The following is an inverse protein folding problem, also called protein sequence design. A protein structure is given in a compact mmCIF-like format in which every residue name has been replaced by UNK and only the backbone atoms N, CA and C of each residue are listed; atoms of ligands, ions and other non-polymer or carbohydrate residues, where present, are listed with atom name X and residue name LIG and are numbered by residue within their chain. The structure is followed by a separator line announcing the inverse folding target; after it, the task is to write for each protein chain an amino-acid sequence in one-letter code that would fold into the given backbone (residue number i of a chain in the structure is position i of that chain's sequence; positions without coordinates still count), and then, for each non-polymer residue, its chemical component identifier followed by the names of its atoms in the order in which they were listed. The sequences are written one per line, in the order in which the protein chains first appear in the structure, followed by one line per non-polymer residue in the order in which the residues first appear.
data_IF_334562307580
#
_entry.id   IF_334562307580
#
_cell.length_a   1.000
_cell.length_b   1.000
_cell.length_c   1.000
_cell.angle_alpha   90.00
_cell.angle_beta   90.00
_cell.angle_gamma   90.00
#
_symmetry.space_group_name_H-M   'P 1'
#
loop_
_entity.id
_entity.type
_entity.pdbx_description
1 polymer ?
#
# COMPACT_ATOMS: atom_id res chain seq x y z
N UNK A 1 -2.26 14.48 8.50
CA UNK A 1 -1.70 14.79 7.22
C UNK A 1 -2.54 15.09 5.98
N UNK A 2 -3.51 14.03 5.79
CA UNK A 2 -4.03 14.53 4.50
C UNK A 2 -5.25 15.69 4.39
N UNK A 3 -5.69 16.27 5.51
CA UNK A 3 -6.55 17.25 5.98
C UNK A 3 -5.62 18.72 5.47
N UNK A 4 -4.45 19.04 5.38
CA UNK A 4 -3.72 19.82 5.12
C UNK A 4 -3.74 19.82 4.01
N UNK A 5 -3.72 21.48 2.92
CA UNK A 5 -3.27 21.52 1.73
C UNK A 5 -1.82 21.96 1.23
N UNK A 6 -1.52 21.62 -0.26
CA UNK A 6 -0.19 21.51 -0.53
C UNK A 6 -0.63 23.13 -0.72
N UNK A 7 0.74 24.17 -0.23
CA UNK A 7 0.87 25.03 -0.43
C UNK A 7 0.82 25.51 -2.12
N UNK A 8 1.26 24.74 -3.11
CA UNK A 8 1.37 24.94 -4.64
C UNK A 8 0.39 25.03 -5.91
N UNK A 9 -0.76 24.62 -5.25
CA UNK A 9 -2.48 24.58 -5.77
C UNK A 9 -3.90 24.22 -5.06
N UNK A 10 -3.17 24.76 -3.48
CA UNK A 10 -4.15 24.64 -2.54
C UNK A 10 -5.15 23.09 -2.69
N UNK A 11 -4.83 22.25 -3.04
CA UNK A 11 -5.68 20.91 -3.04
C UNK A 11 -4.80 20.15 -1.94
N UNK A 12 -6.06 19.62 -1.12
CA UNK A 12 -5.54 18.63 0.15
C UNK A 12 -4.47 17.17 -0.02
N UNK A 13 -4.21 17.04 0.28
CA UNK A 13 -3.91 15.11 0.29
C UNK A 13 -4.39 14.46 0.16
N UNK A 14 -5.51 14.81 0.90
CA UNK A 14 -6.91 13.87 1.24
C UNK A 14 -7.33 13.49 -0.08
N UNK A 15 -7.31 14.37 -1.52
CA UNK A 15 -8.21 14.20 -2.82
C UNK A 15 -9.74 13.94 -2.32
N UNK A 16 -10.03 14.26 -1.66
CA UNK A 16 -11.18 14.20 -1.02
C UNK A 16 -12.26 15.38 -1.38
N UNK A 17 -12.87 14.82 -2.55
CA UNK A 17 -13.94 16.22 -2.78
C UNK A 17 -15.14 16.72 -2.18
N UNK A 18 -15.72 18.07 -1.94
CA UNK A 18 -16.96 17.78 -1.55
C UNK A 18 -18.06 17.51 -3.08
N UNK A 19 -18.78 16.95 -1.78
CA UNK A 19 -20.16 15.93 -2.31
C UNK A 19 -20.68 17.24 -3.36
N UNK A 20 -21.65 16.79 -4.36
CA UNK A 20 -22.15 17.13 -5.21
C UNK A 20 -22.65 16.28 -6.42
N UNK A 21 -21.99 15.30 -7.28
CA UNK A 21 -22.26 14.51 -8.65
C UNK A 21 -21.62 13.17 -8.09
N UNK A 22 -22.55 12.46 -9.11
CA UNK A 22 -22.43 11.10 -9.10
C UNK A 22 -21.07 10.45 -9.45
N UNK A 23 -20.35 10.51 -8.22
CA UNK A 23 -18.85 10.18 -8.18
C UNK A 23 -18.43 8.68 -8.97
N UNK A 24 -17.57 8.63 -9.74
CA UNK A 24 -17.39 7.49 -10.49
C UNK A 24 -16.56 6.94 -9.35
N UNK A 25 -16.52 5.22 -9.78
CA UNK A 25 -15.84 4.31 -8.68
C UNK A 25 -14.10 4.05 -8.95
N UNK A 26 -14.10 5.12 -10.04
CA UNK A 26 -12.51 5.37 -10.01
C UNK A 26 -12.17 7.04 -9.78
N UNK A 27 -11.72 7.13 -8.27
CA UNK A 27 -11.67 8.42 -7.84
C UNK A 27 -10.70 8.28 -7.61
N UNK A 28 -9.67 9.56 -6.60
CA UNK A 28 -8.30 9.91 -6.76
C UNK A 28 -8.49 9.31 -4.86
N UNK A 29 -7.46 8.84 -4.23
CA UNK A 29 -7.65 8.32 -2.74
C UNK A 29 -6.67 9.10 -2.23
N UNK A 30 -6.83 9.38 -1.01
CA UNK A 30 -5.85 10.22 0.01
C UNK A 30 -4.41 9.41 0.05
N UNK A 31 -3.34 10.22 0.46
CA UNK A 31 -2.10 10.04 0.14
C UNK A 31 -1.80 9.35 1.19
N UNK A 32 -1.84 9.86 2.64
CA UNK A 32 -1.59 9.43 3.86
C UNK A 32 -2.25 8.46 4.77
N UNK A 33 -3.65 8.52 4.67
CA UNK A 33 -4.70 7.89 5.49
C UNK A 33 -4.75 6.24 4.77
N UNK A 34 -4.96 5.12 5.17
CA UNK A 34 -5.70 3.82 5.23
C UNK A 34 -7.10 3.89 4.90
N UNK A 35 -7.21 4.68 6.08
CA UNK A 35 -9.24 4.64 5.94
C UNK A 35 -9.97 4.65 4.90
N UNK A 36 -10.98 4.39 4.83
CA UNK A 36 -11.49 3.70 3.38
C UNK A 36 -10.70 3.27 2.06
N UNK A 37 -9.18 2.85 2.64
CA UNK A 37 -8.50 2.32 1.03
C UNK A 37 -7.97 1.03 1.60
N UNK A 38 -8.24 0.25 0.35
CA UNK A 38 -8.12 -0.85 -0.06
C UNK A 38 -9.44 -1.83 0.63
N UNK A 39 -9.00 -2.92 1.59
CA UNK A 39 -10.07 -3.62 1.84
C UNK A 39 -10.24 -3.50 3.44
N UNK A 40 -11.42 -3.83 4.63
CA UNK A 40 -11.41 -4.47 5.58
C UNK A 40 -10.85 -5.70 5.87
N UNK A 41 -9.79 -5.73 6.46
CA UNK A 41 -9.15 -7.21 7.26
C UNK A 41 -9.70 -7.07 8.64
N UNK A 42 -9.88 -8.82 8.81
CA UNK A 42 -10.09 -9.21 10.16
C UNK A 42 -8.61 -9.31 10.78
N UNK A 43 -8.56 -8.46 11.94
CA UNK A 43 -7.18 -8.94 12.37
C UNK A 43 -6.83 -10.08 13.34
N UNK A 44 -7.83 -10.45 14.10
CA UNK A 44 -8.00 -11.96 14.93
C UNK A 44 -7.64 -12.96 13.91
N UNK A 45 -7.76 -13.37 12.64
CA UNK A 45 -7.18 -14.12 11.80
C UNK A 45 -5.88 -14.54 11.50
N UNK A 46 -4.89 -13.09 11.72
CA UNK A 46 -3.62 -12.88 11.41
C UNK A 46 -2.84 -13.33 12.37
N UNK A 47 -1.28 -14.11 12.56
CA UNK A 47 -0.38 -14.26 12.80
C UNK A 47 -1.01 -15.76 13.71
N UNK A 48 -1.17 -15.67 15.25
CA UNK A 48 -1.39 -16.86 16.12
C UNK A 48 -3.03 -16.92 16.37
N UNK A 49 -3.65 -15.63 16.21
CA UNK A 49 -5.02 -15.53 15.91
C UNK A 49 -5.66 -15.71 17.37
N UNK A 50 -4.87 -15.81 18.61
CA UNK A 50 -5.33 -15.61 19.40
C UNK A 50 -5.16 -14.16 20.76
N UNK A 51 -6.25 -13.72 21.34
CA UNK A 51 -6.12 -12.97 22.08
C UNK A 51 -5.96 -11.20 21.85
N UNK A 52 -6.75 -11.26 20.66
CA UNK A 52 -6.35 -10.07 19.58
C UNK A 52 -7.97 -9.12 19.67
N UNK A 53 -8.89 -9.64 19.64
CA UNK A 53 -10.35 -9.03 19.74
C UNK A 53 -10.28 -7.89 20.67
N UNK A 54 -10.27 -7.70 21.89
CA UNK A 54 -10.89 -6.89 22.70
C UNK A 54 -9.08 -5.92 23.16
N UNK A 55 -7.63 -6.36 22.64
CA UNK A 55 -6.63 -5.81 22.86
C UNK A 55 -6.50 -4.81 22.13
N UNK A 56 -6.63 -4.42 20.68
CA UNK A 56 -6.52 -3.23 19.75
C UNK A 56 -7.46 -2.81 19.57
N UNK A 57 -9.05 -2.88 19.45
CA UNK A 57 -10.12 -2.52 19.00
C UNK A 57 -10.95 -2.71 19.86
N UNK A 58 -11.19 -1.46 20.29
CA UNK A 58 -12.97 -1.48 21.54
C UNK A 58 -14.32 -2.17 20.82
N UNK A 59 -14.51 -2.21 19.15
CA UNK A 59 -15.45 -2.56 18.81
C UNK A 59 -15.72 -3.93 18.35
N UNK A 60 -17.02 -4.24 18.16
CA UNK A 60 -17.20 -5.91 18.29
C UNK A 60 -16.79 -6.67 17.45
N UNK A 61 -16.32 -5.84 15.61
CA UNK A 61 -15.34 -6.57 14.98
C UNK A 61 -14.02 -5.45 14.93
N UNK A 62 -13.31 -6.59 14.79
CA UNK A 62 -12.31 -6.03 15.01
C UNK A 62 -11.12 -6.02 13.89
N UNK A 63 -12.00 -5.44 12.44
CA UNK A 63 -11.70 -4.80 11.28
C UNK A 63 -10.51 -3.53 11.19
N UNK A 64 -9.38 -3.76 10.20
CA UNK A 64 -8.62 -2.23 9.85
C UNK A 64 -8.05 -2.41 8.55
N UNK A 65 -8.24 -1.49 8.21
CA UNK A 65 -8.27 -1.28 6.49
C UNK A 65 -6.26 -1.29 6.05
N UNK A 66 -6.56 -2.01 5.10
CA UNK A 66 -5.24 -2.84 4.70
C UNK A 66 -4.34 -1.74 4.16
N UNK A 67 -4.94 -0.65 3.47
CA UNK A 67 -4.42 0.81 3.00
C UNK A 67 -4.12 -0.09 1.31
N UNK A 68 -3.44 1.08 0.55
CA UNK A 68 -3.06 0.62 -0.82
C UNK A 68 -2.16 -0.34 -1.06
N UNK A 69 -2.11 -1.21 -2.23
CA UNK A 69 -0.98 -2.01 -2.47
C UNK A 69 -0.93 -3.51 -1.66
N UNK A 70 -2.40 -3.71 -1.31
CA UNK A 70 -2.74 -4.70 -0.23
C UNK A 70 -2.98 -5.83 -0.88
N UNK A 71 -2.20 -7.63 -0.08
CA UNK A 71 -2.80 -8.55 -0.56
C UNK A 71 -3.36 -9.66 -0.05
N UNK A 72 -4.53 -10.25 -1.25
CA UNK A 72 -5.26 -11.24 -0.24
C UNK A 72 -5.22 -12.42 -1.19
N UNK A 73 -5.69 -13.52 -0.67
CA UNK A 73 -6.10 -14.62 -1.12
C UNK A 73 -7.36 -14.58 -2.53
N UNK A 74 -8.47 -13.74 -2.13
CA UNK A 74 -9.22 -13.84 -3.11
C UNK A 74 -9.91 -12.42 -2.87
N UNK A 75 -11.14 -12.14 -3.69
CA UNK A 75 -11.96 -11.22 -3.22
C UNK A 75 -13.12 -11.29 -1.95
N UNK A 76 -13.09 -12.81 -1.96
CA UNK A 76 -13.82 -13.59 -1.05
C UNK A 76 -12.97 -13.80 0.62
N UNK A 77 -11.96 -13.69 0.24
CA UNK A 77 -10.79 -14.39 1.45
C UNK A 77 -9.90 -13.14 1.88
N UNK A 78 -10.08 -12.08 2.57
CA UNK A 78 -9.20 -11.00 2.74
C UNK A 78 -8.75 -10.94 4.47
N UNK A 79 -9.48 -11.90 4.79
CA UNK A 79 -9.22 -12.05 6.46
C UNK A 79 -7.88 -12.96 6.66
N UNK A 80 -6.73 -12.11 6.64
CA UNK A 80 -5.36 -13.16 6.74
C UNK A 80 -4.58 -13.91 5.79
N UNK A 81 -4.00 -13.08 4.84
CA UNK A 81 -3.02 -14.11 3.77
C UNK A 81 -2.62 -15.51 4.40
N UNK A 82 -2.73 -16.69 3.78
CA UNK A 82 -2.31 -17.92 4.37
C UNK A 82 -0.39 -17.71 3.40
N UNK A 83 0.20 -18.39 4.66
CA UNK A 83 1.68 -18.23 4.19
C UNK A 83 2.03 -18.98 2.94
N UNK A 84 1.29 -19.52 2.63
CA UNK A 84 1.49 -20.48 1.12
C UNK A 84 1.24 -19.41 -0.05
N UNK A 85 0.73 -18.37 -0.01
CA UNK A 85 0.71 -17.42 -0.91
C UNK A 85 2.08 -16.56 -0.93
N UNK A 86 2.39 -16.77 -0.69
CA UNK A 86 3.32 -15.55 -0.05
C UNK A 86 4.75 -16.27 0.69
N UNK A 87 4.98 -17.30 0.41
CA UNK A 87 5.88 -17.59 0.00
C UNK A 87 7.09 -17.58 -0.80
N UNK A 88 8.13 -17.04 -0.09
CA UNK A 88 9.94 -16.47 -1.01
C UNK A 88 10.14 -17.41 -1.72
N UNK A 89 10.05 -17.62 -2.93
CA UNK A 89 10.66 -18.35 -4.04
C UNK A 89 12.03 -17.77 -4.56
N UNK A 90 12.95 -18.78 -4.37
CA UNK A 90 13.92 -18.55 -4.66
C UNK A 90 14.06 -19.04 -6.19
N UNK A 91 15.15 -18.00 -7.46
CA UNK A 91 15.41 -18.25 -8.60
C UNK A 91 15.81 -19.89 -9.13
N UNK A 92 16.19 -20.47 -8.20
CA UNK A 92 16.34 -22.26 -8.11
C UNK A 92 15.00 -22.70 -7.73
N UNK A 93 14.77 -23.95 -8.03
CA UNK A 93 13.87 -25.27 -8.15
C UNK A 93 13.51 -25.43 -6.42
N UNK A 94 13.56 -24.25 -4.82
CA UNK A 94 13.95 -24.61 -4.03
C UNK A 94 13.23 -23.87 -3.33
N UNK A 95 11.72 -23.64 -3.60
CA UNK A 95 11.13 -22.77 -2.79
C UNK A 95 10.73 -23.24 -1.04
N UNK A 96 10.59 -22.12 -0.09
CA UNK A 96 10.65 -22.27 1.49
C UNK A 96 10.18 -23.12 1.85
N UNK A 97 10.20 -24.37 2.60
CA UNK A 97 9.63 -25.05 2.82
C UNK A 97 9.27 -25.07 4.97
N UNK A 98 8.40 -24.73 5.20
CA UNK A 98 7.83 -24.70 6.25
C UNK A 98 8.17 -26.02 6.95
N UNK A 99 8.14 -27.13 6.48
CA UNK A 99 7.86 -28.10 7.17
C UNK A 99 9.23 -29.04 6.98
N UNK A 100 10.61 -28.29 6.81
CA UNK A 100 11.89 -28.62 6.83
C UNK A 100 12.46 -28.80 8.43
N UNK A 101 13.35 -29.54 8.27
CA UNK A 101 13.39 -29.96 9.80
C UNK A 101 14.25 -28.36 10.97
N UNK A 102 14.82 -27.82 9.56
CA UNK A 102 15.69 -26.36 10.50
C UNK A 102 14.04 -25.73 11.20
N UNK A 103 13.24 -25.99 10.27
CA UNK A 103 12.14 -24.50 10.48
C UNK A 103 10.73 -25.36 11.29
N UNK A 104 11.50 -26.02 12.06
CA UNK A 104 10.57 -26.89 13.46
C UNK A 104 10.93 -27.23 14.50
N UNK A 105 10.15 -27.09 15.62
CA UNK A 105 10.79 -27.19 17.17
C UNK A 105 9.84 -28.67 18.17
N UNK A 106 10.94 -29.57 18.16
CA UNK A 106 10.44 -30.70 18.93
C UNK A 106 10.62 -29.94 20.58
N UNK A 107 9.37 -29.75 21.19
CA UNK A 107 9.26 -29.72 22.57
C UNK A 107 9.98 -31.07 23.08
N UNK A 108 10.32 -31.09 24.51
CA UNK A 108 10.97 -31.53 25.26
C UNK A 108 9.70 -32.80 25.88
N UNK A 109 9.31 -34.00 25.78
CA UNK A 109 8.81 -34.83 25.88
C UNK A 109 6.90 -34.56 25.09
N UNK A 110 7.30 -34.44 23.66
CA UNK A 110 6.53 -34.27 22.30
C UNK A 110 7.01 -35.31 21.50
N UNK A 111 6.46 -35.93 20.71
CA UNK A 111 7.08 -36.33 19.37
C UNK A 111 6.67 -35.64 18.12
N UNK A 112 5.35 -35.07 18.67
CA UNK A 112 5.40 -33.96 17.61
C UNK A 112 6.05 -32.24 17.16
N UNK A 113 6.47 -32.13 15.76
CA UNK A 113 7.26 -31.15 15.44
C UNK A 113 6.26 -30.33 14.96
N UNK A 114 6.49 -29.14 15.58
CA UNK A 114 5.87 -27.50 15.37
C UNK A 114 6.46 -26.65 14.59
N UNK A 115 5.91 -26.03 12.85
CA UNK A 115 6.13 -25.49 12.33
C UNK A 115 6.40 -23.58 12.80
N UNK A 116 7.72 -23.05 13.25
CA UNK A 116 7.84 -21.77 14.16
C UNK A 116 7.06 -20.63 13.20
N UNK A 117 6.77 -20.88 11.69
CA UNK A 117 6.50 -19.97 10.99
C UNK A 117 4.75 -19.95 11.35
N UNK A 118 4.20 -18.57 11.26
CA UNK A 118 3.03 -18.01 11.57
C UNK A 118 1.85 -18.97 9.75
N UNK A 119 0.99 -19.51 10.16
CA UNK A 119 0.15 -19.82 9.10
C UNK A 119 -0.70 -18.67 8.05
N UNK A 120 -0.73 -17.77 9.34
CA UNK A 120 -1.34 -16.48 8.33
C UNK A 120 -0.96 -15.32 8.74
N UNK A 121 -1.07 -14.15 7.76
CA UNK A 121 0.04 -13.32 7.65
C UNK A 121 -0.98 -11.47 7.69
N UNK A 122 -0.43 -10.61 8.51
CA UNK A 122 -1.36 -9.41 7.51
C UNK A 122 -1.47 -8.94 6.30
N UNK A 123 -2.19 -8.79 5.40
CA UNK A 123 -2.90 -8.37 4.40
C UNK A 123 -1.70 -7.27 3.40
N UNK A 124 -0.83 -6.63 4.37
CA UNK A 124 -0.24 -5.81 3.51
C UNK A 124 1.00 -5.33 3.95
N UNK A 125 2.24 -5.52 3.39
CA UNK A 125 3.73 -4.66 3.57
C UNK A 125 4.15 -4.17 2.28
N UNK A 126 2.72 -2.88 1.99
CA UNK A 126 3.16 -1.87 1.19
C UNK A 126 3.83 -0.44 1.95
N UNK A 127 4.40 -0.10 1.52
CA UNK A 127 5.27 1.25 2.34
C UNK A 127 3.73 2.25 3.14
N UNK A 128 2.94 2.10 2.51
CA UNK A 128 1.49 2.42 3.42
C UNK A 128 1.09 1.42 4.59
N UNK A 129 1.31 0.29 4.74
CA UNK A 129 1.11 -0.61 5.90
C UNK A 129 0.96 0.21 7.10
N UNK A 130 0.61 0.13 7.82
CA UNK A 130 -0.04 0.62 9.39
C UNK A 130 -0.98 -0.80 10.24
N UNK A 131 -0.20 -1.91 10.63
CA UNK A 131 -0.67 -2.93 11.43
C UNK A 131 -0.38 -2.90 12.75
N UNK A 132 -1.60 -2.36 13.71
CA UNK A 132 -1.54 -1.83 15.18
C UNK A 132 -1.56 -3.47 16.37
N UNK A 133 -1.67 -4.46 15.50
CA UNK A 133 -1.49 -6.42 15.99
C UNK A 133 -0.48 -6.54 15.69
N UNK A 134 0.64 -6.25 14.34
CA UNK A 134 1.78 -6.73 13.90
C UNK A 134 2.88 -5.73 13.71
N UNK A 135 3.80 -5.41 14.58
CA UNK A 135 4.63 -4.15 13.75
C UNK A 135 5.76 -4.44 13.30
N UNK A 136 5.60 -5.99 13.37
CA UNK A 136 6.84 -6.22 12.02
C UNK A 136 6.36 -6.50 11.01
N UNK A 137 5.20 -5.88 10.36
CA UNK A 137 4.44 -5.67 9.08
C UNK A 137 4.22 -4.44 8.98
N UNK A 138 4.33 -3.50 9.87
CA UNK A 138 4.32 -1.96 9.54
C UNK A 138 5.33 -1.30 9.09
N UNK A 139 5.05 -1.01 8.24
CA UNK A 139 6.11 0.55 7.36
C UNK A 139 5.84 1.71 7.74
N UNK A 140 4.60 2.28 8.07
CA UNK A 140 3.87 3.88 8.83
C UNK A 140 4.91 3.54 10.33
N UNK A 141 5.07 5.16 10.18
CA UNK A 141 5.71 5.26 11.53
C UNK A 141 6.00 6.58 12.21
N UNK A 142 6.38 6.99 13.40
CA UNK A 142 6.09 8.21 13.97
C UNK A 142 7.04 9.32 13.36
N UNK A 143 8.52 8.79 13.22
CA UNK A 143 9.47 9.27 12.88
C UNK A 143 9.12 9.85 11.68
N UNK A 144 8.77 9.09 10.85
CA UNK A 144 8.49 9.22 9.23
C UNK A 144 7.28 10.25 8.89
N UNK A 145 6.13 10.13 10.20
CA UNK A 145 4.76 11.00 10.23
C UNK A 145 5.53 12.43 10.42
N UNK A 146 6.30 12.69 11.65
CA UNK A 146 7.12 13.97 11.71
C UNK A 146 7.53 14.53 10.40
N UNK A 147 8.32 14.44 9.92
CA UNK A 147 9.19 14.58 9.05
C UNK A 147 7.82 14.92 7.36
N UNK A 148 7.16 14.03 7.46
CA UNK A 148 5.87 14.04 6.31
C UNK A 148 5.30 15.19 6.64
N UNK A 149 5.30 15.57 7.84
CA UNK A 149 4.33 16.89 8.22
C UNK A 149 5.07 17.73 7.81
N UNK A 150 6.75 18.12 8.37
CA UNK A 150 7.01 19.46 7.95
C UNK A 150 7.08 19.29 6.33
N UNK A 151 7.55 18.63 5.61
CA UNK A 151 7.42 18.81 4.52
C UNK A 151 6.46 18.73 3.77
N UNK A 152 5.10 17.97 3.90
CA UNK A 152 4.16 18.12 3.60
C UNK A 152 3.65 19.73 3.64
N UNK A 153 3.59 20.65 4.83
CA UNK A 153 3.94 22.26 4.70
C UNK A 153 4.88 22.96 4.04
N UNK A 154 6.00 22.71 3.72
CA UNK A 154 7.08 23.04 3.13
C UNK A 154 6.58 22.74 1.32
N UNK A 155 5.76 21.89 0.75
CA UNK A 155 5.39 21.03 -0.33
C UNK A 155 6.64 20.63 -1.25
N UNK A 156 7.12 19.84 -0.34
CA UNK A 156 8.28 19.44 -1.20
C UNK A 156 8.90 17.66 -0.89
N UNK A 157 7.89 17.18 -0.57
CA UNK A 157 7.85 15.48 -0.34
C UNK A 157 8.13 15.49 -2.03
N UNK A 158 8.62 14.20 -2.30
CA UNK A 158 9.48 13.94 -3.91
C UNK A 158 8.13 12.91 -4.17
N UNK A 159 8.03 12.75 -5.27
CA UNK A 159 7.36 11.47 -5.49
C UNK A 159 8.40 10.94 -6.69
N UNK A 160 7.93 9.18 -6.68
CA UNK A 160 8.55 8.76 -7.90
C UNK A 160 8.26 8.44 -8.94
N UNK A 161 9.01 8.70 -10.19
CA UNK A 161 7.83 8.91 -11.22
C UNK A 161 8.65 8.16 -12.84
N UNK A 162 8.03 7.10 -13.51
CA UNK A 162 8.89 6.17 -14.59
C UNK A 162 8.52 7.10 -16.08
N UNK A 163 7.61 7.88 -15.85
CA UNK A 163 6.85 8.38 -17.24
C UNK A 163 6.77 10.66 -17.41
N UNK A 164 7.88 10.57 -17.91
CA UNK A 164 7.87 12.17 -17.96
C UNK A 164 7.22 13.38 -18.32
N UNK A 165 5.95 12.39 -19.17
CA UNK A 165 5.18 13.34 -20.05
C UNK A 165 5.79 13.71 -21.57
N UNK A 166 6.63 13.09 -21.90
CA UNK A 166 7.29 13.54 -23.23
C UNK A 166 7.53 12.76 -24.39
N UNK A 167 6.81 12.73 -25.40
CA UNK A 167 6.75 11.64 -26.74
C UNK A 167 6.01 10.29 -26.16
N UNK A 168 6.27 9.68 -26.28
CA UNK A 168 5.79 8.20 -25.87
C UNK A 168 6.09 7.60 -24.46
N UNK A 169 6.31 8.63 -23.61
CA UNK A 169 6.80 8.30 -21.87
C UNK A 169 5.63 9.08 -21.19
N UNK A 170 4.55 9.03 -21.77
CA UNK A 170 2.90 9.71 -21.41
C UNK A 170 2.52 8.63 -20.53
N UNK A 171 1.92 9.09 -19.25
CA UNK A 171 1.19 8.69 -18.39
C UNK A 171 -0.18 9.73 -18.09
N UNK A 172 -1.34 8.32 -18.96
CA UNK A 172 -2.80 8.65 -19.62
C UNK A 172 -3.78 8.83 -18.09
N UNK A 173 -4.30 9.35 -17.60
CA UNK A 173 -4.48 9.23 -16.26
C UNK A 173 -5.98 8.12 -16.00
N UNK A 174 -6.42 8.41 -17.18
CA UNK A 174 -8.02 7.94 -17.18
C UNK A 174 -7.60 5.93 -17.76
N UNK A 175 -6.81 5.48 -18.57
CA UNK A 175 -6.24 4.33 -19.17
C UNK A 175 -5.38 3.14 -17.79
N UNK A 176 -4.40 4.36 -17.59
CA UNK A 176 -3.16 3.99 -16.86
C UNK A 176 -3.64 3.70 -15.19
N UNK A 177 -4.27 4.85 -14.40
CA UNK A 177 -4.54 4.73 -13.31
C UNK A 177 -5.71 3.94 -12.84
N UNK A 178 -5.86 2.54 -12.04
CA UNK A 178 -6.79 2.79 -11.62
C UNK A 178 -7.23 2.34 -9.94
N UNK A 179 -7.65 3.90 -9.42
CA UNK A 179 -8.01 3.99 -7.75
C UNK A 179 -9.02 2.71 -7.70
N UNK A 180 -9.63 1.66 -7.86
CA UNK A 180 -10.20 0.83 -7.45
C UNK A 180 -9.48 -0.54 -7.63
N UNK A 181 -8.56 -0.45 -8.01
CA UNK A 181 -7.60 -1.59 -8.29
C UNK A 181 -6.29 -1.33 -7.75
N UNK A 182 -5.95 -0.94 -6.23
CA UNK A 182 -5.07 -0.57 -5.80
C UNK A 182 -4.39 -2.00 -5.26
N UNK A 183 -4.83 -3.28 -5.22
CA UNK A 183 -4.19 -4.85 -5.02
C UNK A 183 -3.11 -4.86 -6.09
N UNK A 184 -3.69 -4.31 -7.50
CA UNK A 184 -3.06 -4.48 -8.73
C UNK A 184 -2.00 -4.07 -9.00
N UNK A 185 -1.24 -3.94 -10.57
CA UNK A 185 0.22 -2.75 -11.02
C UNK A 185 -1.12 -2.00 -11.65
N UNK A 186 -2.23 -1.66 -11.62
CA UNK A 186 -2.76 -0.98 -11.98
C UNK A 186 -3.20 0.22 -10.95
N UNK A 187 -3.24 -0.02 -9.81
CA UNK A 187 -3.50 0.91 -8.82
C UNK A 187 -2.03 1.91 -8.80
N UNK A 188 -1.03 1.85 -8.86
CA UNK A 188 0.11 2.22 -9.74
C UNK A 188 0.95 2.70 -8.53
N UNK A 189 0.88 1.58 -7.45
CA UNK A 189 1.75 1.87 -5.79
C UNK A 189 3.20 0.78 -6.52
N UNK A 190 4.22 2.15 -6.86
CA UNK A 190 5.53 1.10 -6.90
C UNK A 190 6.04 0.33 -6.31
N UNK A 191 5.98 0.17 -4.81
CA UNK A 191 6.11 -1.16 -4.00
C UNK A 191 7.82 -0.73 -3.85
N UNK A 192 8.50 0.18 -4.28
CA UNK A 192 9.63 0.30 -4.04
C UNK A 192 10.08 1.52 -4.38
N UNK A 193 11.18 2.25 -4.12
CA UNK A 193 12.00 3.57 -4.09
C UNK A 193 11.11 4.61 -3.94
N UNK A 194 10.09 4.56 -3.43
CA UNK A 194 9.04 5.81 -3.28
C UNK A 194 9.65 5.91 -1.92
N UNK A 195 8.76 7.35 -1.25
CA UNK A 195 8.73 7.63 0.31
C UNK A 195 7.90 6.90 0.93
N UNK A 196 8.63 6.42 2.01
CA UNK A 196 7.63 5.26 2.70
C UNK A 196 6.74 6.76 3.26
N UNK A 197 5.27 5.01 3.49
CA UNK A 197 4.46 5.78 4.38
C UNK A 197 3.12 6.90 3.49
N UNK A 198 3.65 6.54 2.54
CA UNK A 198 2.36 7.29 1.94
C UNK A 198 1.98 6.42 0.34
N UNK A 199 0.50 6.88 -0.18
CA UNK A 199 0.73 6.47 -1.97
C UNK A 199 0.89 7.51 -2.80
N UNK A 200 2.43 6.89 -3.55
CA UNK A 200 2.95 7.88 -4.20
C UNK A 200 2.23 8.55 -5.26
N UNK A 201 0.91 7.44 -6.06
CA UNK A 201 0.09 7.86 -7.32
C UNK A 201 -0.84 8.94 -7.16
N UNK A 202 -1.44 9.00 -5.29
CA UNK A 202 -2.29 9.70 -4.52
C UNK A 202 -1.15 11.35 -4.70
N UNK A 203 -0.35 11.10 -4.04
CA UNK A 203 0.96 12.40 -4.32
C UNK A 203 1.19 12.68 -5.42
N UNK A 204 1.12 12.54 -6.62
CA UNK A 204 1.27 12.64 -7.67
C UNK A 204 0.05 13.24 -8.72
N UNK A 205 -0.87 12.89 -8.40
CA UNK A 205 -2.29 13.19 -8.31
C UNK A 205 -2.33 14.99 -7.34
N UNK A 206 -2.62 14.76 -6.05
CA UNK A 206 -2.13 15.89 -5.31
C UNK A 206 -1.07 16.92 -5.90
N UNK A 207 -0.07 16.65 -6.36
CA UNK A 207 1.10 17.60 -7.19
C UNK A 207 0.53 18.23 -8.41
N UNK A 208 -0.71 17.43 -9.21
CA UNK A 208 -0.91 17.49 -10.43
C UNK A 208 -0.12 17.00 -11.67
N UNK A 209 0.56 16.38 -11.04
CA UNK A 209 1.93 15.47 -12.44
C UNK A 209 1.00 15.11 -13.05
N UNK A 210 -0.13 14.40 -12.60
CA UNK A 210 -1.37 14.02 -13.87
C UNK A 210 -2.59 14.38 -13.82
N UNK A 211 -3.24 14.64 -14.37
CA UNK A 211 -4.98 15.39 -14.15
C UNK A 211 -4.28 16.99 -14.18
N UNK A 212 -5.57 18.08 -13.96
CA UNK A 212 -6.00 19.47 -13.86
C UNK A 212 -5.70 19.63 -12.30
N UNK A 213 -4.74 19.43 -11.57
CA UNK A 213 -4.90 19.72 -10.06
C UNK A 213 -3.79 21.61 -10.24
N UNK A 214 -3.17 21.46 -10.72
CA UNK A 214 -1.96 22.54 -11.03
C UNK A 214 -1.94 23.17 -12.57
N UNK A 215 -1.89 22.37 -13.45
CA UNK A 215 -2.53 22.44 -14.98
C UNK A 215 -3.53 22.41 -15.40
N UNK A 216 -3.88 23.55 -16.26
CA UNK A 216 -5.63 23.58 -16.90
C UNK A 216 -5.35 22.49 -18.29
N UNK A 217 -3.77 22.32 -18.47
CA UNK A 217 -3.65 20.93 -19.21
C UNK A 217 -3.27 20.09 -18.73
N UNK A 218 -3.43 18.55 -18.99
CA UNK A 218 -2.30 17.59 -18.13
C UNK A 218 -1.05 17.00 -18.40
N UNK A 219 -0.33 17.41 -17.11
CA UNK A 219 1.33 17.44 -17.77
C UNK A 219 1.60 15.39 -18.07
N UNK A 220 0.54 14.97 -17.77
CA UNK A 220 0.59 13.67 -18.08
C UNK A 220 2.19 12.53 -17.74
N UNK A 221 2.46 13.27 -16.51
CA UNK A 221 3.87 12.92 -15.66
C UNK A 221 3.05 11.99 -14.78
N UNK A 222 4.17 10.78 -14.16
CA UNK A 222 3.49 9.92 -13.35
C UNK A 222 4.28 8.11 -13.48
N UNK A 223 3.96 7.67 -12.82
CA UNK A 223 4.38 5.78 -12.37
C UNK A 223 3.54 5.12 -12.63
N UNK A 224 3.94 4.49 -13.46
CA UNK A 224 3.15 2.93 -14.11
C UNK A 224 4.08 1.95 -14.17
N UNK A 225 3.36 0.76 -12.95
CA UNK A 225 3.28 0.00 -12.85
C UNK A 225 3.68 -1.32 -13.86
N UNK A 226 4.77 -0.94 -14.72
CA UNK A 226 5.03 -2.28 -15.97
C UNK A 226 4.45 -3.43 -16.20
N UNK A 227 4.19 -4.38 -16.54
CA UNK A 227 4.27 -5.61 -17.06
C UNK A 227 4.66 -6.20 -17.96
N UNK A 228 4.91 -5.44 -18.74
CA UNK A 228 6.02 -5.93 -19.87
C UNK A 228 7.28 -6.29 -19.58
N UNK A 229 7.54 -7.09 -20.29
CA UNK A 229 9.04 -7.72 -20.35
C UNK A 229 10.01 -6.99 -19.92
N UNK A 230 10.13 -5.86 -19.94
CA UNK A 230 11.31 -4.18 -19.74
C UNK A 230 11.32 -4.08 -17.93
N UNK A 231 12.06 -4.20 -17.90
CA UNK A 231 12.72 -3.66 -15.98
C UNK A 231 11.99 -2.32 -16.02
N UNK A 232 11.40 -1.43 -15.09
CA UNK A 232 10.84 -0.71 -15.02
C UNK A 232 11.92 0.14 -14.52
N UNK A 233 12.56 1.52 -14.89
CA UNK A 233 13.31 2.54 -14.21
C UNK A 233 12.61 3.80 -14.07
N UNK A 234 12.95 4.22 -12.66
CA UNK A 234 12.16 5.24 -11.84
C UNK A 234 13.39 6.42 -11.17
N UNK A 235 12.65 7.16 -11.01
CA UNK A 235 13.49 8.38 -10.27
C UNK A 235 12.67 8.92 -9.46
N UNK A 236 13.62 9.35 -8.14
CA UNK A 236 12.51 10.54 -7.08
C UNK A 236 12.75 11.81 -7.86
N UNK A 237 11.59 12.58 -7.77
CA UNK A 237 11.74 14.01 -8.39
C UNK A 237 11.10 15.14 -7.34
N UNK A 238 11.56 15.98 -6.68
CA UNK A 238 10.66 17.33 -6.02
C UNK A 238 9.41 17.89 -6.51
#
# INVERSE_FOLDING_TARGET
LDFLPRIGNNKPYSNSHTAILSVSSNTPLPTFSNINVGVKSDITKHLNKENTRWVFTPGSTPDIWTGAGYRVQSANQKNGIPFDQVKPSSSSSTSFNPSSMENQVTPSGSSSKKTTTYSFLPNSISPTSDWINALTFTNKNNPQRNQLLLRALLGTIPVLINKSGEGSEQFEQNSDQKWDKTETKEGNLPGFGEVNGLYNAALLHTYGFFGTNTNSTDPKKGFKADSSSSSSSSTLVG
#
